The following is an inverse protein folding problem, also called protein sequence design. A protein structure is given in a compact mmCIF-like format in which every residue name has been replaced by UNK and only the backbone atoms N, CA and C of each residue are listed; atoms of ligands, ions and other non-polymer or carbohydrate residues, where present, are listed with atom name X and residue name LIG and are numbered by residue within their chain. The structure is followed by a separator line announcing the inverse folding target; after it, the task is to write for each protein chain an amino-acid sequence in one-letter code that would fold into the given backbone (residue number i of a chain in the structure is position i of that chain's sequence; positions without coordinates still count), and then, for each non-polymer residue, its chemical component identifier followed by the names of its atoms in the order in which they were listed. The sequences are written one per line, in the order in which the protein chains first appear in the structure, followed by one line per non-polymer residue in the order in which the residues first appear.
data_IF_446883700883
#
_entry.id   IF_446883700883
#
_cell.length_a   1.000
_cell.length_b   1.000
_cell.length_c   1.000
_cell.angle_alpha   90.00
_cell.angle_beta   90.00
_cell.angle_gamma   90.00
#
_symmetry.space_group_name_H-M   'P 1'
#
loop_
_entity.id
_entity.type
_entity.pdbx_description
1 polymer ?
#
# COMPACT_ATOMS: atom_id res chain seq x y z
N UNK A 1 -2.68 1.10 -11.99
CA UNK A 1 -2.40 -0.80 -12.46
C UNK A 1 -2.95 -0.69 -13.44
N UNK A 2 -3.07 -2.07 -14.37
CA UNK A 2 -3.49 -2.23 -15.36
C UNK A 2 -4.66 -3.89 -15.05
N UNK A 3 -5.84 -3.69 -15.52
CA UNK A 3 -6.53 -4.76 -15.40
C UNK A 3 -6.13 -5.77 -16.08
N UNK A 4 -6.26 -6.71 -16.14
CA UNK A 4 -5.88 -8.17 -17.62
C UNK A 4 -6.03 -8.03 -18.77
N UNK A 5 -6.69 -6.50 -19.04
CA UNK A 5 -7.42 -6.22 -20.32
C UNK A 5 -6.31 -5.02 -20.73
N UNK A 6 -5.46 -4.70 -20.19
CA UNK A 6 -4.71 -3.70 -20.29
C UNK A 6 -5.16 -2.28 -20.13
N UNK A 7 -6.58 -1.97 -19.20
CA UNK A 7 -7.00 -1.02 -18.83
C UNK A 7 -6.46 -0.24 -17.58
N UNK A 8 -6.77 0.69 -17.11
CA UNK A 8 -6.59 1.52 -15.55
C UNK A 8 -7.12 0.77 -14.84
N UNK A 9 -6.41 0.53 -13.86
CA UNK A 9 -7.17 -0.24 -12.61
C UNK A 9 -6.50 0.66 -11.36
N UNK A 10 -7.63 1.16 -10.71
CA UNK A 10 -7.06 2.03 -9.80
C UNK A 10 -8.18 2.43 -8.70
N UNK A 11 -7.77 2.94 -7.21
CA UNK A 11 -8.79 3.56 -6.32
C UNK A 11 -8.72 4.70 -6.24
N UNK A 12 -9.35 5.85 -5.64
CA UNK A 12 -9.22 7.00 -5.63
C UNK A 12 -9.92 6.90 -4.48
N UNK A 13 -9.04 8.38 -3.53
CA UNK A 13 -9.61 8.77 -2.32
C UNK A 13 -10.00 11.00 -2.10
N UNK A 14 -10.75 11.33 -1.88
CA UNK A 14 -10.79 12.51 -1.96
C UNK A 14 -9.57 12.53 -0.25
N UNK A 15 -9.40 11.88 0.53
CA UNK A 15 -8.68 12.13 1.74
C UNK A 15 -7.44 10.95 1.56
N UNK A 16 -5.95 11.03 2.35
CA UNK A 16 -5.19 9.71 2.99
C UNK A 16 -4.16 11.12 3.43
N UNK A 17 -4.39 10.13 4.96
CA UNK A 17 -3.36 10.91 6.01
C UNK A 17 -2.46 9.60 6.81
N UNK A 18 -1.45 10.46 7.22
CA UNK A 18 -0.60 9.11 7.85
C UNK A 18 -0.18 9.90 9.01
N UNK A 19 -0.19 9.37 9.68
CA UNK A 19 0.63 9.93 11.03
C UNK A 19 2.22 10.41 11.16
N UNK A 20 2.89 10.51 12.15
CA UNK A 20 4.64 10.55 12.21
C UNK A 20 4.80 9.27 12.50
N UNK A 21 6.10 9.24 12.81
CA UNK A 21 6.62 7.70 13.44
C UNK A 21 6.52 7.48 14.45
N UNK A 22 6.07 8.32 15.61
CA UNK A 22 6.21 8.13 17.09
C UNK A 22 4.72 7.58 17.07
N UNK A 23 3.58 7.16 16.05
CA UNK A 23 2.65 6.97 15.85
C UNK A 23 2.78 6.03 14.55
N UNK A 24 3.63 4.96 14.63
CA UNK A 24 4.26 3.75 13.28
C UNK A 24 3.47 4.33 12.45
N UNK A 25 3.42 5.41 11.91
CA UNK A 25 2.93 5.92 10.62
C UNK A 25 1.88 5.52 10.56
N UNK A 26 0.52 5.60 11.17
CA UNK A 26 -0.42 4.83 11.35
C UNK A 26 -1.58 5.91 10.09
N UNK A 27 -2.11 4.75 9.39
CA UNK A 27 -3.22 5.78 8.48
C UNK A 27 -4.35 6.20 9.09
N UNK A 28 -3.99 7.28 9.47
CA UNK A 28 -4.92 8.35 10.20
C UNK A 28 -6.38 8.16 9.65
N UNK A 29 -6.56 8.98 8.37
CA UNK A 29 -7.40 9.06 7.44
C UNK A 29 -7.32 8.68 6.57
N UNK A 30 -8.77 7.81 6.25
CA UNK A 30 -9.23 7.85 4.80
C UNK A 30 -10.33 8.10 4.12
N UNK A 31 -10.20 8.68 3.25
CA UNK A 31 -11.33 9.70 2.54
C UNK A 31 -12.81 8.60 2.01
N UNK A 32 -13.49 9.44 1.39
CA UNK A 32 -14.24 8.90 0.44
C UNK A 32 -13.89 7.92 -0.73
N UNK A 33 -14.22 6.29 -0.71
CA UNK A 33 -14.03 6.03 -1.80
C UNK A 33 -14.70 6.82 -3.52
N UNK A 34 -14.01 7.39 -4.16
CA UNK A 34 -14.72 7.81 -5.08
C UNK A 34 -15.41 6.87 -6.39
N UNK A 35 -15.98 7.71 -7.41
CA UNK A 35 -16.59 7.20 -7.98
C UNK A 35 -15.88 6.82 -9.42
N UNK A 36 -14.92 7.73 -9.90
CA UNK A 36 -14.05 7.90 -10.87
C UNK A 36 -13.09 6.15 -10.85
N UNK A 37 -12.95 5.65 -9.36
CA UNK A 37 -11.98 4.63 -9.13
C UNK A 37 -12.64 3.56 -10.30
N UNK A 38 -11.76 2.74 -10.84
CA UNK A 38 -11.97 1.57 -11.81
C UNK A 38 -12.19 -0.07 -11.01
N UNK A 39 -11.33 0.26 -9.65
CA UNK A 39 -11.11 -0.58 -8.90
C UNK A 39 -12.55 -1.40 -8.48
N UNK A 40 -12.22 -2.71 -8.33
CA UNK A 40 -14.24 -3.45 -8.33
C UNK A 40 -14.58 -2.97 -6.39
N UNK A 41 -14.09 -2.43 -5.47
CA UNK A 41 -14.26 -2.67 -4.20
C UNK A 41 -13.30 -1.19 -3.56
N UNK A 42 -13.62 -1.03 -2.44
CA UNK A 42 -12.84 -0.10 -1.76
C UNK A 42 -12.01 -1.18 -0.54
N UNK A 43 -10.38 -1.88 -1.44
CA UNK A 43 -9.54 -2.05 -0.91
C UNK A 43 -9.05 -1.57 0.17
N UNK A 44 -8.98 -0.81 0.38
CA UNK A 44 -8.41 0.34 1.47
C UNK A 44 -8.83 0.14 2.99
N UNK A 45 -10.13 0.19 2.89
CA UNK A 45 -10.72 0.39 4.15
C UNK A 45 -11.07 -0.50 5.26
N UNK A 46 -10.23 -1.63 5.30
CA UNK A 46 -9.74 -2.20 6.21
C UNK A 46 -8.45 -1.99 6.93
N UNK A 47 -7.40 -1.36 6.36
CA UNK A 47 -6.59 -0.50 6.30
C UNK A 47 -6.81 0.41 7.36
N UNK A 48 -7.43 1.31 7.51
CA UNK A 48 -7.41 2.36 7.94
C UNK A 48 -7.61 1.95 9.57
N UNK A 49 -6.39 3.15 10.30
CA UNK A 49 -6.67 3.29 10.97
C UNK A 49 -5.33 2.73 11.82
N UNK A 50 -4.94 1.48 11.04
CA UNK A 50 -4.13 0.64 11.13
C UNK A 50 -2.66 1.20 11.26
N UNK A 51 -1.21 0.61 12.19
CA UNK A 51 -0.24 0.57 11.83
C UNK A 51 0.80 0.48 11.23
N UNK A 52 1.76 0.80 10.45
CA UNK A 52 2.63 0.42 9.65
C UNK A 52 3.44 -0.60 10.47
N UNK A 53 3.12 -1.76 9.39
CA UNK A 53 4.39 -3.16 9.47
C UNK A 53 5.14 -3.63 8.74
N UNK A 54 6.20 -4.02 9.62
CA UNK A 54 7.33 -4.68 8.48
C UNK A 54 7.77 -5.73 9.01
N UNK A 55 8.69 -6.51 8.70
CA UNK A 55 9.29 -7.83 9.48
C UNK A 55 9.97 -7.77 10.13
N UNK A 56 10.68 -6.67 10.72
CA UNK A 56 11.51 -5.85 12.14
C UNK A 56 10.03 -5.17 12.74
N UNK A 57 9.27 -4.57 12.69
CA UNK A 57 8.27 -4.26 13.46
C UNK A 57 7.40 -4.62 13.30
N UNK A 58 6.58 -4.99 14.02
CA UNK A 58 5.11 -5.88 13.98
C UNK A 58 4.27 -4.60 14.73
N UNK A 59 3.29 -4.01 14.61
CA UNK A 59 1.88 -3.30 14.86
C UNK A 59 0.86 -3.90 13.73
N UNK A 60 0.40 -4.77 14.21
CA UNK A 60 -0.77 -5.51 13.50
C UNK A 60 -1.04 -6.49 14.34
N UNK A 61 -2.64 -6.31 14.22
CA UNK A 61 -3.66 -6.78 14.87
C UNK A 61 -3.75 -8.40 15.28
N UNK A 62 -2.84 -9.32 13.88
CA UNK A 62 -2.26 -10.59 14.15
C UNK A 62 -1.81 -11.16 15.32
N UNK A 63 -1.63 -12.24 15.80
CA UNK A 63 -0.87 -13.06 16.48
C UNK A 63 0.20 -13.53 16.30
N UNK A 64 0.81 -13.39 14.66
CA UNK A 64 2.09 -13.59 14.29
C UNK A 64 2.10 -12.47 13.24
N UNK A 65 3.51 -11.65 13.01
CA UNK A 65 3.86 -10.72 12.29
C UNK A 65 2.94 -11.09 10.47
N UNK A 66 2.14 -10.53 10.39
CA UNK A 66 1.80 -10.31 8.64
C UNK A 66 3.06 -10.03 7.83
N UNK A 67 3.77 -8.64 7.78
CA UNK A 67 4.74 -8.51 7.18
C UNK A 67 5.69 -9.57 6.90
N UNK A 68 6.00 -10.40 8.03
CA UNK A 68 7.09 -11.19 7.43
C UNK A 68 6.08 -12.80 6.91
N UNK A 69 5.08 -12.82 7.51
CA UNK A 69 4.62 -14.10 6.29
C UNK A 69 4.45 -13.72 5.44
N UNK A 70 4.34 -12.86 4.68
CA UNK A 70 3.65 -12.30 3.36
C UNK A 70 4.96 -11.69 2.89
N UNK A 71 5.95 -11.36 3.07
CA UNK A 71 7.41 -10.82 2.73
C UNK A 71 7.04 -9.24 2.05
N UNK A 72 6.17 -8.52 2.94
CA UNK A 72 6.07 -7.36 2.73
C UNK A 72 6.13 -5.91 3.91
N UNK A 73 5.56 -5.23 3.13
CA UNK A 73 5.22 -4.13 4.44
C UNK A 73 4.21 -2.58 3.93
N UNK A 74 3.24 -3.09 5.26
CA UNK A 74 1.89 -2.27 4.67
C UNK A 74 0.89 -2.02 6.42
N UNK A 75 0.08 -1.19 6.30
CA UNK A 75 -1.06 -0.76 7.45
C UNK A 75 -1.86 -2.21 7.84
N UNK A 76 -0.93 -3.65 8.11
CA UNK A 76 -1.56 -4.69 8.22
C UNK A 76 -2.62 -4.56 9.52
N UNK A 77 -4.02 -5.84 9.25
CA UNK A 77 -4.86 -5.10 10.55
C UNK A 77 -4.71 -6.86 10.83
N UNK A 78 -5.08 -7.69 10.63
CA UNK A 78 -5.35 -9.54 10.52
C UNK A 78 -5.38 -9.91 9.35
N UNK A 79 -4.53 -10.50 8.39
CA UNK A 79 -3.01 -9.53 8.15
C UNK A 79 -3.93 -8.34 6.88
N UNK A 80 -4.42 -8.52 6.11
CA UNK A 80 -4.91 -7.87 4.95
C UNK A 80 -6.15 -8.38 4.08
N UNK A 81 -6.71 -7.39 3.50
CA UNK A 81 -8.28 -8.13 2.27
C UNK A 81 -6.66 -7.57 1.18
N UNK A 82 -6.07 -6.91 1.20
CA UNK A 82 -5.74 -6.48 -0.44
C UNK A 82 -4.21 -6.29 0.18
N UNK A 83 -2.83 -6.64 -0.78
CA UNK A 83 -1.66 -6.64 -0.56
C UNK A 83 -1.21 -5.75 -1.88
N UNK A 84 -0.84 -4.35 -2.29
CA UNK A 84 -0.20 -4.29 -3.20
C UNK A 84 1.36 -4.45 -2.87
N UNK A 85 1.84 -4.63 -2.27
CA UNK A 85 3.39 -4.79 -2.01
C UNK A 85 3.80 -6.46 -1.94
N UNK A 86 2.99 -6.97 -1.98
CA UNK A 86 3.59 -8.81 -2.53
C UNK A 86 4.33 -8.48 -3.82
N UNK A 87 5.49 -9.18 -3.70
CA UNK A 87 6.57 -9.24 -4.72
C UNK A 87 6.00 -9.91 -5.98
N UNK A 88 5.73 -8.94 -7.38
CA UNK A 88 5.82 -9.27 -8.49
C UNK A 88 6.58 -10.43 -9.15
N UNK A 89 5.82 -11.74 -9.02
CA UNK A 89 7.06 -12.83 -9.38
C UNK A 89 7.39 -11.95 -11.18
N UNK A 90 8.99 -11.53 -10.73
CA UNK A 90 9.98 -10.84 -12.12
C UNK A 90 10.69 -9.81 -12.23
N UNK A 91 10.41 -9.02 -11.18
CA UNK A 91 11.48 -7.86 -10.81
C UNK A 91 11.71 -7.70 -9.54
N UNK A 92 13.48 -7.67 -9.31
CA UNK A 92 13.99 -7.29 -7.88
C UNK A 92 13.50 -5.99 -7.44
N UNK A 93 12.46 -5.76 -6.81
CA UNK A 93 12.15 -4.60 -5.94
C UNK A 93 13.75 -4.04 -5.39
N UNK A 94 14.95 -3.58 -5.28
CA UNK A 94 15.73 -3.27 -4.43
C UNK A 94 14.99 -2.12 -3.75
N UNK A 95 14.66 -2.51 -2.00
CA UNK A 95 14.26 -1.62 -1.02
C UNK A 95 15.53 -1.08 -0.52
N UNK A 96 15.58 0.27 -1.54
CA UNK A 96 16.79 0.60 -0.54
C UNK A 96 15.73 1.82 0.80
N UNK A 97 16.24 1.26 1.72
CA UNK A 97 15.61 2.27 2.66
C UNK A 97 17.09 3.74 3.32
N UNK A 98 16.44 4.45 2.66
CA UNK A 98 16.99 5.89 2.98
C UNK A 98 15.33 6.87 3.74
N UNK A 99 15.88 6.92 5.08
CA UNK A 99 15.03 7.92 6.13
C UNK A 99 13.90 8.40 5.51
N UNK A 100 12.89 8.88 5.23
CA UNK A 100 11.91 9.54 4.67
C UNK A 100 11.59 9.26 2.90
N UNK A 101 10.67 8.58 2.93
CA UNK A 101 9.71 8.92 1.66
C UNK A 101 9.01 7.30 1.36
N UNK A 102 7.69 7.31 1.78
CA UNK A 102 6.50 6.81 1.03
C UNK A 102 6.65 7.03 -0.36
N UNK A 103 7.19 6.68 -0.91
CA UNK A 103 6.73 7.27 -2.57
C UNK A 103 5.18 6.58 -3.09
N UNK A 104 4.65 7.36 -2.55
CA UNK A 104 3.56 7.18 -3.50
C UNK A 104 3.54 8.30 -4.56
N UNK A 105 4.13 7.86 -5.92
CA UNK A 105 3.87 8.28 -7.08
C UNK A 105 4.24 7.50 -8.06
N UNK A 106 3.34 6.85 -8.42
CA UNK A 106 3.27 6.20 -9.84
C UNK A 106 3.95 6.74 -10.87
N UNK A 107 4.76 7.19 -11.25
CA UNK A 107 4.82 7.96 -12.32
C UNK A 107 6.24 6.80 -13.41
N UNK A 108 5.33 6.29 -13.58
CA UNK A 108 5.85 4.84 -15.22
C UNK A 108 6.01 6.38 -16.46
N UNK A 109 6.41 7.32 -16.44
CA UNK A 109 7.20 7.52 -17.48
C UNK A 109 8.63 7.18 -18.40
N UNK A 110 8.26 5.43 -18.95
CA UNK A 110 9.18 5.45 -19.78
C UNK A 110 9.09 5.46 -21.22
N UNK A 111 9.58 6.47 -21.83
CA UNK A 111 9.84 7.03 -23.11
C UNK A 111 9.00 6.49 -24.12
N UNK A 112 8.42 7.16 -24.78
CA UNK A 112 8.67 6.53 -26.47
C UNK A 112 8.06 8.48 -27.17
N UNK A 113 8.92 9.32 -27.80
CA UNK A 113 10.11 9.05 -28.78
C UNK A 113 10.84 10.04 -29.03
N UNK A 114 11.89 9.53 -29.75
CA UNK A 114 12.90 10.57 -30.57
C UNK A 114 13.83 11.67 -29.62
#
# INVERSE_FOLDING_TARGET
MNNVNGKPYYAKYNLFRISDESSNYRLTDLGDYLSESTANNDAMANHRNMSFTTKDRDNDRNSNNCASKYFGAWWYNNCFHTHLTSLYFGATVVIKAFIGIIFLRVITTSNMQK
#
